data_IF_393431592883
#
_entry.id   IF_393431592883
#
_cell.length_a   1.000
_cell.length_b   1.000
_cell.length_c   1.000
_cell.angle_alpha   90.00
_cell.angle_beta   90.00
_cell.angle_gamma   90.00
#
_symmetry.space_group_name_H-M   'P 1'
#
loop_
_entity.id
_entity.type
_entity.pdbx_description
1 polymer ?
#
# COMPACT_ATOMS: atom_id res chain seq x y z
N UNK A 1 28.06 -14.32 3.96
CA UNK A 1 27.46 -13.72 4.13
C UNK A 1 26.50 -13.45 4.30
N UNK A 2 25.97 -13.93 4.61
CA UNK A 2 24.53 -13.85 4.91
C UNK A 2 24.12 -12.63 6.27
N UNK A 3 25.13 -11.71 6.50
CA UNK A 3 24.85 -10.96 7.13
C UNK A 3 23.39 -10.14 6.70
N UNK A 4 22.80 -10.05 5.71
CA UNK A 4 21.50 -9.74 5.00
C UNK A 4 20.82 -10.16 5.88
N UNK A 5 20.31 -11.25 6.28
CA UNK A 5 19.04 -11.59 6.64
C UNK A 5 18.73 -11.14 8.13
N UNK A 6 20.19 -10.33 8.57
CA UNK A 6 19.63 -10.19 9.68
C UNK A 6 19.20 -8.77 10.02
N UNK A 7 19.37 -8.06 8.87
CA UNK A 7 18.90 -6.33 8.89
C UNK A 7 17.16 -6.42 8.77
N UNK A 8 16.56 -5.65 9.38
CA UNK A 8 15.08 -5.73 8.97
C UNK A 8 14.97 -5.34 7.64
N UNK A 9 13.19 -5.57 7.22
CA UNK A 9 13.65 -5.34 5.87
C UNK A 9 12.86 -3.61 5.66
N UNK A 10 12.97 -3.13 4.70
CA UNK A 10 12.69 -1.54 4.78
C UNK A 10 11.15 -1.46 4.19
N UNK A 11 10.35 -2.64 4.37
CA UNK A 11 8.96 -2.74 3.68
C UNK A 11 8.38 -3.91 4.54
N UNK A 12 7.41 -3.77 5.48
CA UNK A 12 6.47 -5.23 5.80
C UNK A 12 5.16 -4.72 5.88
N UNK A 13 4.54 -5.55 4.67
CA UNK A 13 3.37 -5.53 4.48
C UNK A 13 3.03 -6.89 5.15
N UNK A 14 1.62 -6.80 5.57
CA UNK A 14 0.90 -7.90 6.14
C UNK A 14 -0.86 -8.09 5.70
N UNK A 15 -0.89 -9.19 5.02
CA UNK A 15 -2.68 -9.48 4.10
C UNK A 15 -3.02 -10.33 5.21
N UNK A 16 -4.51 -9.71 5.57
CA UNK A 16 -5.21 -10.44 5.99
C UNK A 16 -6.61 -10.21 5.38
N UNK A 17 -7.39 -11.83 5.33
CA UNK A 17 -8.87 -11.69 4.21
C UNK A 17 -9.90 -12.27 5.14
N UNK A 18 -10.83 -11.72 4.94
CA UNK A 18 -12.13 -12.09 5.25
C UNK A 18 -13.18 -12.07 4.92
N UNK A 19 -13.96 -12.70 4.56
CA UNK A 19 -15.64 -12.36 3.89
C UNK A 19 -15.64 -11.05 3.15
N UNK A 20 -14.76 -11.47 1.99
CA UNK A 20 -14.88 -10.85 1.15
C UNK A 20 -14.16 -9.46 1.44
N UNK A 21 -13.34 -9.06 2.07
CA UNK A 21 -12.13 -8.08 2.74
C UNK A 21 -11.00 -8.73 3.10
N UNK A 22 -10.27 -7.42 2.50
CA UNK A 22 -8.97 -7.80 2.60
C UNK A 22 -8.47 -6.58 3.08
N UNK A 23 -7.45 -6.95 4.45
CA UNK A 23 -6.89 -5.84 5.28
C UNK A 23 -5.27 -5.59 4.85
N UNK A 24 -4.66 -4.58 4.45
CA UNK A 24 -3.20 -4.60 4.19
C UNK A 24 -2.84 -3.75 5.11
N UNK A 25 -2.00 -4.07 5.92
CA UNK A 25 -0.75 -3.32 7.14
C UNK A 25 0.41 -2.90 5.72
N UNK A 26 0.88 -1.90 5.93
CA UNK A 26 2.25 -1.18 5.43
C UNK A 26 3.14 -0.49 6.93
N UNK A 27 4.14 -1.13 7.27
CA UNK A 27 4.75 -0.34 7.65
C UNK A 27 6.44 -0.44 7.01
N UNK A 28 6.79 1.08 7.36
CA UNK A 28 8.02 1.23 6.83
C UNK A 28 8.37 2.27 5.73
N UNK A 29 9.85 1.59 4.76
CA UNK A 29 9.92 3.08 3.73
C UNK A 29 9.38 2.67 2.67
N UNK A 30 8.34 3.03 1.52
CA UNK A 30 7.38 3.02 0.22
C UNK A 30 8.63 3.80 -0.57
N UNK A 31 9.40 3.17 -0.96
CA UNK A 31 9.94 4.19 -2.46
C UNK A 31 10.73 3.04 -3.45
N UNK A 32 11.27 3.20 -4.67
CA UNK A 32 11.77 2.61 -5.61
C UNK A 32 12.20 1.03 -5.40
N UNK A 33 13.61 0.87 -4.19
CA UNK A 33 13.33 0.30 -3.55
C UNK A 33 12.54 -1.31 -3.00
N UNK A 34 11.24 -0.75 -2.58
CA UNK A 34 10.52 -1.67 -2.07
C UNK A 34 8.96 -1.33 -2.62
N UNK A 35 9.11 -0.87 -3.84
CA UNK A 35 7.88 -0.77 -4.22
C UNK A 35 7.03 -2.22 -4.62
N UNK A 36 7.96 -2.84 -5.23
CA UNK A 36 7.50 -3.85 -5.74
C UNK A 36 7.53 -5.09 -4.83
N UNK A 37 7.69 -4.73 -3.39
CA UNK A 37 7.53 -5.80 -2.37
C UNK A 37 5.67 -5.41 -2.42
N UNK A 38 5.44 -4.37 -2.23
CA UNK A 38 3.70 -3.86 -2.09
C UNK A 38 3.29 -4.00 -3.18
N UNK A 39 3.66 -4.18 -4.52
CA UNK A 39 2.81 -4.58 -5.93
C UNK A 39 2.81 -6.31 -5.75
N UNK A 40 3.60 -7.13 -5.10
CA UNK A 40 3.66 -8.73 -5.22
C UNK A 40 2.84 -8.77 -4.11
N UNK A 41 2.65 -8.25 -3.01
CA UNK A 41 1.94 -8.78 -2.13
C UNK A 41 0.20 -8.92 -2.00
N UNK A 42 0.17 -7.76 -2.64
CA UNK A 42 -1.41 -7.02 -3.24
C UNK A 42 -1.68 -7.62 -4.74
N UNK A 43 -0.54 -8.79 -5.33
CA UNK A 43 -1.03 -9.49 -6.47
C UNK A 43 -2.41 -9.77 -6.38
N UNK A 44 -2.25 -11.24 -5.59
CA UNK A 44 -3.83 -11.88 -4.88
C UNK A 44 -4.83 -10.81 -4.68
N UNK A 45 -5.20 -10.45 -3.31
CA UNK A 45 -6.38 -9.82 -3.08
C UNK A 45 -6.64 -8.90 -4.42
N UNK A 46 -5.87 -8.34 -4.94
CA UNK A 46 -6.04 -6.94 -6.35
C UNK A 46 -7.16 -7.89 -7.40
N UNK A 47 -6.70 -9.72 -7.48
CA UNK A 47 -7.45 -10.12 -8.36
C UNK A 47 -8.73 -11.07 -7.73
N UNK A 48 -8.79 -10.81 -6.45
CA UNK A 48 -9.78 -11.26 -5.77
C UNK A 48 -11.72 -10.73 -5.87
N UNK A 49 -11.24 -9.13 -6.56
CA UNK A 49 -12.75 -8.88 -6.50
C UNK A 49 -13.00 -8.37 -5.03
N UNK A 50 -12.41 -8.19 -3.87
CA UNK A 50 -12.38 -7.78 -3.00
C UNK A 50 -12.34 -6.32 -2.50
N UNK A 51 -13.14 -5.85 -1.61
CA UNK A 51 -12.71 -4.60 -0.85
C UNK A 51 -11.32 -4.35 -0.20
N UNK A 52 -10.32 -3.80 -0.78
CA UNK A 52 -9.10 -3.76 0.02
C UNK A 52 -8.70 -2.50 0.98
N UNK A 53 -8.40 -2.61 2.32
CA UNK A 53 -8.39 -1.38 2.98
C UNK A 53 -6.59 -1.86 3.05
N UNK A 54 -6.18 -0.27 2.89
CA UNK A 54 -4.71 -0.41 2.89
C UNK A 54 -4.10 0.45 3.86
N UNK A 55 -4.13 0.11 5.25
CA UNK A 55 -3.52 1.30 6.16
C UNK A 55 -2.07 1.08 5.88
N UNK A 56 -2.01 2.10 5.75
CA UNK A 56 -0.51 3.05 5.98
C UNK A 56 0.10 3.86 7.08
N UNK A 57 -0.47 3.44 8.06
CA UNK A 57 -0.23 4.25 9.55
C UNK A 57 1.12 4.07 10.15
N UNK A 58 1.86 3.08 9.68
CA UNK A 58 2.97 2.53 9.54
C UNK A 58 4.47 2.88 8.79
N UNK A 59 3.94 3.90 7.98
CA UNK A 59 4.83 3.95 6.55
C UNK A 59 5.44 5.42 7.02
N UNK A 60 6.72 5.26 7.77
CA UNK A 60 7.68 6.54 7.98
C UNK A 60 8.20 7.37 6.43
N UNK A 61 8.17 6.53 5.28
CA UNK A 61 8.48 7.69 4.31
C UNK A 61 8.00 7.09 3.34
N UNK A 62 7.70 8.01 2.18
CA UNK A 62 7.04 7.40 0.88
C UNK A 62 7.96 8.87 -0.08
N UNK A 63 7.94 8.62 -1.25
CA UNK A 63 8.28 9.70 -2.53
C UNK A 63 7.44 8.68 -3.55
N UNK A 64 8.19 9.50 -4.80
CA UNK A 64 7.11 9.68 -5.59
C UNK A 64 6.65 7.70 -6.56
N UNK A 65 7.90 7.28 -6.18
CA UNK A 65 7.85 6.18 -6.57
C UNK A 65 7.41 5.03 -5.92
N UNK A 66 6.63 5.24 -4.03
CA UNK A 66 6.14 4.96 -3.78
C UNK A 66 4.70 5.03 -3.80
N UNK A 67 4.59 6.53 -4.25
CA UNK A 67 3.08 6.83 -4.55
C UNK A 67 2.69 6.24 -6.18
N UNK A 68 3.52 6.18 -6.93
CA UNK A 68 3.15 5.64 -7.78
C UNK A 68 3.06 3.70 -7.97
N UNK A 69 3.29 3.22 -6.85
CA UNK A 69 2.93 1.95 -6.49
C UNK A 69 1.48 2.48 -6.29
N UNK A 70 1.32 2.72 -5.14
CA UNK A 70 -0.07 2.49 -4.56
C UNK A 70 -1.18 3.08 -5.73
N UNK A 71 -0.87 3.75 -6.96
CA UNK A 71 -1.57 3.94 -7.61
C UNK A 71 -1.84 2.56 -8.51
N UNK A 72 -0.39 2.15 -8.90
CA UNK A 72 -0.78 0.84 -9.50
C UNK A 72 -1.30 -0.25 -9.06
N UNK A 73 -1.29 -0.44 -7.80
CA UNK A 73 -1.89 -1.28 -6.94
C UNK A 73 -3.60 -1.10 -6.82
N UNK A 74 -4.01 0.48 -6.60
CA UNK A 74 -5.07 1.29 -6.72
C UNK A 74 -5.84 0.68 -8.60
N UNK A 75 -5.59 0.59 -9.30
CA UNK A 75 -5.58 0.49 -11.12
C UNK A 75 -5.68 -0.99 -11.01
N UNK A 76 -4.67 -1.95 -10.05
CA UNK A 76 -5.00 -3.40 -10.27
C UNK A 76 -6.46 -3.67 -9.60
N UNK A 77 -6.56 -3.33 -8.50
CA UNK A 77 -7.54 -3.79 -7.52
C UNK A 77 -9.32 -3.73 -8.24
N UNK A 78 -9.15 -2.13 -8.62
CA UNK A 78 -10.30 -1.75 -9.69
C UNK A 78 -10.35 -2.80 -11.28
N UNK A 79 -9.19 -3.09 -11.66
CA UNK A 79 -9.12 -4.33 -12.60
C UNK A 79 -10.23 -5.29 -12.42
N UNK A 80 -9.48 -5.51 -11.08
CA UNK A 80 -10.13 -7.04 -10.24
C UNK A 80 -11.26 -7.02 -10.12
N UNK A 81 -12.05 -6.07 -9.97
CA UNK A 81 -13.46 -6.09 -9.52
C UNK A 81 -14.06 -5.46 -8.66
N UNK A 82 -12.98 -5.25 -7.43
CA UNK A 82 -12.38 -4.77 -6.28
C UNK A 82 -12.70 -3.46 -6.27
N UNK A 83 -12.08 -3.00 -4.88
CA UNK A 83 -11.94 -1.60 -4.75
C UNK A 83 -11.09 -0.61 -3.47
N UNK A 84 -10.14 -0.37 -3.50
CA UNK A 84 -9.29 -0.12 -2.62
C UNK A 84 -9.66 1.15 -1.92
N UNK A 85 -9.38 1.06 -0.73
CA UNK A 85 -9.78 2.44 0.07
C UNK A 85 -8.54 2.68 1.31
N UNK A 86 -8.32 3.92 1.67
CA UNK A 86 -6.84 3.77 2.40
C UNK A 86 -7.63 4.02 3.91
N UNK A 87 -7.42 3.10 5.03
CA UNK A 87 -7.40 3.08 6.38
C UNK A 87 -6.64 4.25 6.54
N UNK A 88 -5.86 4.26 7.81
CA UNK A 88 -4.96 5.13 8.50
C UNK A 88 -3.86 5.28 7.47
N UNK A 89 -2.85 6.54 7.53
CA UNK A 89 -2.12 7.28 7.09
C UNK A 89 -0.96 7.75 8.02
N UNK A 90 -0.29 8.69 7.62
CA UNK A 90 0.82 9.06 8.19
C UNK A 90 1.16 10.71 7.56
N UNK A 91 1.65 11.42 8.25
CA UNK A 91 1.92 13.08 7.44
C UNK A 91 3.02 12.92 6.66
N UNK A 92 3.47 11.97 6.43
CA UNK A 92 4.30 11.48 5.29
C UNK A 92 3.29 12.10 4.15
N UNK A 93 2.84 10.72 4.14
CA UNK A 93 2.07 10.01 3.09
C UNK A 93 0.83 11.28 2.85
N UNK A 94 0.21 12.00 3.47
CA UNK A 94 -1.13 13.03 3.63
C UNK A 94 -0.10 14.44 2.99
N UNK A 95 1.05 13.97 3.34
CA UNK A 95 1.69 15.68 2.32
C UNK A 95 1.83 15.17 1.33
N UNK A 96 2.64 14.36 1.06
CA UNK A 96 2.72 13.59 -0.39
C UNK A 96 2.06 13.77 -1.77
N UNK A 97 0.61 13.66 -0.94
CA UNK A 97 -0.80 13.37 -1.70
C UNK A 97 -1.54 14.59 -1.76
N UNK A 98 -1.25 15.66 -0.75
CA UNK A 98 -1.25 16.82 -1.00
C UNK A 98 -0.77 17.38 -2.29
N UNK A 99 0.74 17.48 -2.27
CA UNK A 99 1.48 18.02 -2.82
C UNK A 99 1.70 17.48 -4.16
N UNK A 100 0.81 16.74 -4.65
CA UNK A 100 0.85 16.03 -6.29
C UNK A 100 -0.44 16.06 -6.23
N UNK A 101 -1.67 16.38 -5.78
CA UNK A 101 -3.22 16.87 -6.11
C UNK A 101 -4.01 15.77 -5.59
N UNK A 102 -3.34 14.50 -5.11
CA UNK A 102 -3.96 13.03 -5.05
C UNK A 102 -4.59 12.89 -4.11
N UNK A 103 -5.16 13.89 -3.03
CA UNK A 103 -5.66 13.49 -1.90
C UNK A 103 -6.82 12.76 -1.69
N UNK A 104 -7.75 13.10 -3.02
CA UNK A 104 -8.88 12.50 -3.40
C UNK A 104 -9.17 11.71 -4.40
N UNK A 105 -7.73 10.90 -5.00
CA UNK A 105 -7.59 10.34 -5.84
C UNK A 105 -8.32 8.64 -5.42
N UNK A 106 -7.85 8.41 -3.63
CA UNK A 106 -7.84 7.50 -3.19
C UNK A 106 -9.14 7.37 -1.83
N UNK A 107 -10.27 6.77 -1.96
CA UNK A 107 -11.47 6.97 -0.83
C UNK A 107 -10.74 6.86 0.00
N UNK A 108 -11.06 7.26 1.57
CA UNK A 108 -10.74 6.64 2.82
C UNK A 108 -11.84 6.05 3.45
N UNK A 109 -11.31 5.32 3.87
CA UNK A 109 -12.14 4.36 5.35
C UNK A 109 -12.92 5.28 6.33
N UNK A 110 -14.09 5.03 7.01
CA UNK A 110 -14.85 5.72 7.50
C UNK A 110 -15.51 7.51 7.10
#
# INVERSE_FOLDING_TARGET
MTSRSQDPPLLEVAVTSADGRSRVTVAGELDAASAGELEAALSEPATAGTVVELDLGQVTFIDSSGLRALLVVQQAVSDGGGSLMLGATTPAVDRLLQLTGLSETFPRVG
#
